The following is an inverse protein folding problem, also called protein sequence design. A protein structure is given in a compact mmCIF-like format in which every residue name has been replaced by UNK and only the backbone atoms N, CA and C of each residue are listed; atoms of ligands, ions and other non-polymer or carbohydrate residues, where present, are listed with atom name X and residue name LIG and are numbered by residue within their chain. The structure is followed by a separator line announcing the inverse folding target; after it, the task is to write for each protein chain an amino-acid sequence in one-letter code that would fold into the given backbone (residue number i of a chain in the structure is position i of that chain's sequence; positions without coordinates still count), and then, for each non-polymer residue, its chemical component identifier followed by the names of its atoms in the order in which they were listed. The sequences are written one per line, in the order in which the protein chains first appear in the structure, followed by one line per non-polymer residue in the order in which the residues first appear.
data_IF_333970650899
#
_entry.id   IF_333970650899
#
_cell.length_a   1.000
_cell.length_b   1.000
_cell.length_c   1.000
_cell.angle_alpha   90.00
_cell.angle_beta   90.00
_cell.angle_gamma   90.00
#
_symmetry.space_group_name_H-M   'P 1'
#
loop_
_entity.id
_entity.type
_entity.pdbx_description
1 polymer ?
#
# COMPACT_ATOMS: atom_id res chain seq x y z
N UNK A 1 1.49 13.42 -14.86
CA UNK A 1 0.10 12.86 -13.62
C UNK A 1 0.80 13.09 -12.49
N UNK A 2 0.10 13.62 -11.13
CA UNK A 2 0.77 13.81 -10.14
C UNK A 2 0.03 13.32 -9.18
N UNK A 3 -0.35 12.15 -8.09
CA UNK A 3 -0.87 11.97 -7.11
C UNK A 3 -0.40 12.60 -6.03
N UNK A 4 -1.58 11.81 -4.97
CA UNK A 4 -1.02 12.37 -3.46
C UNK A 4 -1.70 11.32 -2.15
N UNK A 5 -0.87 10.74 -1.50
CA UNK A 5 -0.91 10.22 -0.36
C UNK A 5 -1.38 11.09 1.12
N UNK A 6 -2.53 10.68 1.12
CA UNK A 6 -3.60 11.57 2.30
C UNK A 6 -2.71 11.32 3.64
N UNK A 7 -2.35 10.12 4.07
CA UNK A 7 -1.61 9.47 5.38
C UNK A 7 -0.44 8.51 4.67
N UNK A 8 0.52 7.73 5.12
CA UNK A 8 1.13 6.76 5.36
C UNK A 8 0.51 5.30 5.90
N UNK A 9 1.26 5.26 7.19
CA UNK A 9 0.34 4.25 8.45
C UNK A 9 -0.07 4.92 9.33
N UNK A 10 -1.64 4.48 9.26
CA UNK A 10 -2.42 4.66 10.38
C UNK A 10 -1.70 3.58 11.61
N UNK A 11 -1.58 4.21 12.84
CA UNK A 11 -1.14 3.06 14.10
C UNK A 11 -1.70 3.51 15.00
N UNK A 12 -2.01 2.13 15.96
CA UNK A 12 -2.91 2.71 16.86
C UNK A 12 -1.78 3.08 18.36
N UNK A 13 -2.16 4.26 19.18
CA UNK A 13 -1.37 4.59 19.97
C UNK A 13 -0.55 2.95 21.03
N UNK A 14 0.88 3.68 21.03
CA UNK A 14 1.52 2.80 22.03
C UNK A 14 1.13 2.31 23.55
N UNK A 15 0.16 3.58 23.93
CA UNK A 15 -0.08 3.45 25.68
C UNK A 15 -1.25 3.50 26.02
N UNK A 16 -2.18 1.92 26.65
CA UNK A 16 -3.34 2.35 27.20
C UNK A 16 -3.29 3.37 27.80
N UNK A 17 -4.44 4.20 27.80
CA UNK A 17 -4.67 5.86 28.15
C UNK A 17 -4.43 6.62 27.05
N UNK A 18 -4.03 6.70 25.91
CA UNK A 18 -3.95 7.89 24.87
C UNK A 18 -5.62 8.04 24.46
N UNK A 19 -6.08 9.24 24.72
CA UNK A 19 -7.15 9.90 24.31
C UNK A 19 -7.52 10.02 23.27
N UNK A 20 -6.61 9.80 21.84
CA UNK A 20 -6.36 9.40 20.69
C UNK A 20 -7.53 8.57 20.13
N UNK A 21 -8.48 8.82 19.61
CA UNK A 21 -9.33 8.38 18.71
C UNK A 21 -8.82 7.94 17.54
N UNK A 22 -8.96 6.14 17.26
CA UNK A 22 -8.49 5.49 16.79
C UNK A 22 -9.33 4.10 16.24
N UNK A 23 -10.16 4.91 15.21
CA UNK A 23 -11.40 4.46 15.03
C UNK A 23 -11.63 4.44 13.09
N UNK A 24 -12.76 3.62 12.27
CA UNK A 24 -12.80 3.60 11.20
C UNK A 24 -13.89 4.75 11.25
N UNK A 25 -14.57 5.28 12.10
CA UNK A 25 -15.17 6.82 12.00
C UNK A 25 -14.38 7.90 12.19
N UNK A 26 -13.12 7.77 13.21
CA UNK A 26 -12.40 9.25 12.77
C UNK A 26 -11.67 8.73 11.85
N UNK A 27 -11.26 7.65 11.31
CA UNK A 27 -10.54 7.21 10.18
C UNK A 27 -11.14 8.15 8.73
N UNK A 28 -12.08 8.02 8.74
CA UNK A 28 -13.61 8.70 7.46
C UNK A 28 -13.70 9.87 8.19
N UNK A 29 -13.62 10.95 9.21
CA UNK A 29 -13.80 12.16 9.19
C UNK A 29 -12.60 12.95 8.75
N UNK A 30 -11.36 12.30 9.28
CA UNK A 30 -9.95 13.01 8.68
C UNK A 30 -9.79 12.61 7.12
N UNK A 31 -10.22 11.50 6.73
CA UNK A 31 -9.92 11.12 5.62
C UNK A 31 -10.52 11.98 4.65
N UNK A 32 -11.73 12.35 4.90
CA UNK A 32 -12.91 12.37 3.87
C UNK A 32 -12.93 14.32 3.80
N UNK A 33 -12.40 15.00 5.17
CA UNK A 33 -11.69 16.10 5.18
C UNK A 33 -10.67 16.81 4.53
N UNK A 34 -9.59 15.81 4.84
CA UNK A 34 -8.51 16.36 4.03
C UNK A 34 -8.86 15.61 2.55
N UNK A 35 -8.99 14.82 1.96
CA UNK A 35 -9.62 14.81 0.36
C UNK A 35 -10.35 15.73 -0.15
N UNK A 36 -11.41 16.14 0.59
CA UNK A 36 -12.09 17.36 0.09
C UNK A 36 -11.45 18.86 -0.07
N UNK A 37 -10.03 18.97 1.10
CA UNK A 37 -9.59 20.32 0.78
C UNK A 37 -8.63 20.11 -0.25
N UNK A 38 -8.15 19.03 -0.55
CA UNK A 38 -7.08 18.08 -1.73
C UNK A 38 -7.67 18.74 -3.07
N UNK A 39 -8.79 17.84 -3.19
CA UNK A 39 -9.44 17.98 -4.13
C UNK A 39 -9.99 19.28 -4.84
N UNK A 40 -10.51 20.17 -3.77
CA UNK A 40 -10.90 21.61 -4.04
C UNK A 40 -9.66 22.60 -4.32
N UNK A 41 -8.11 22.49 -3.86
CA UNK A 41 -7.13 22.86 -4.43
C UNK A 41 -6.41 22.33 -5.80
N UNK A 42 -6.57 21.02 -6.25
CA UNK A 42 -6.69 20.31 -7.39
C UNK A 42 -7.40 19.46 -7.66
N UNK A 43 -8.34 19.79 -8.81
CA UNK A 43 -9.82 18.91 -8.96
C UNK A 43 -8.94 17.31 -9.79
N UNK A 44 -8.01 17.40 -10.58
CA UNK A 44 -7.58 16.33 -11.15
C UNK A 44 -6.73 15.70 -10.57
N UNK A 45 -6.28 15.84 -9.36
CA UNK A 45 -5.39 14.83 -8.51
C UNK A 45 -5.57 13.64 -8.27
N UNK A 46 -5.05 12.50 -8.30
CA UNK A 46 -5.78 11.00 -7.63
C UNK A 46 -5.18 11.17 -6.30
N UNK A 47 -6.02 10.61 -5.40
CA UNK A 47 -5.93 11.04 -3.90
C UNK A 47 -6.28 9.69 -3.45
N UNK A 48 -4.94 9.46 -2.55
CA UNK A 48 -4.80 7.91 -2.43
C UNK A 48 -5.24 7.94 -1.22
N UNK A 49 -6.21 7.12 -0.49
CA UNK A 49 -6.61 7.03 0.95
C UNK A 49 -5.79 5.57 1.23
N UNK A 50 -5.08 5.59 2.73
CA UNK A 50 -4.31 4.37 3.10
C UNK A 50 -5.71 3.92 4.57
N UNK A 51 -5.07 2.54 5.17
CA UNK A 51 -5.80 2.06 5.58
C UNK A 51 -5.25 2.21 7.43
N UNK A 52 -5.98 1.08 8.07
CA UNK A 52 -5.55 0.79 9.29
C UNK A 52 -4.42 0.33 9.60
N UNK A 53 -4.05 -0.28 10.68
CA UNK A 53 -3.09 -1.15 11.40
C UNK A 53 -1.94 -0.89 9.97
N UNK A 54 -1.13 -0.11 10.25
CA UNK A 54 0.62 0.00 9.03
C UNK A 54 -0.20 0.21 7.97
N UNK A 55 -1.11 0.56 7.76
CA UNK A 55 -1.95 0.50 6.06
C UNK A 55 -2.40 -1.04 5.56
N UNK A 56 -2.09 -1.76 6.65
CA UNK A 56 -2.03 -3.73 6.34
C UNK A 56 -3.87 -4.13 5.82
N UNK A 57 -4.73 -2.91 6.37
CA UNK A 57 -6.41 -2.67 6.35
C UNK A 57 -7.49 -1.88 5.75
N UNK A 58 -7.91 -2.08 4.93
CA UNK A 58 -9.03 -0.86 4.26
C UNK A 58 -10.47 -1.91 3.98
N UNK A 59 -10.71 -3.28 5.00
CA UNK A 59 -11.65 -4.29 4.72
C UNK A 59 -12.92 -3.57 4.72
N UNK A 60 -13.46 -2.52 5.23
CA UNK A 60 -14.84 -2.22 5.53
C UNK A 60 -14.87 -1.20 3.90
N UNK A 61 -14.15 -0.70 3.19
CA UNK A 61 -14.10 0.62 2.29
C UNK A 61 -14.62 -0.66 0.94
N UNK A 62 -14.32 -1.40 0.22
CA UNK A 62 -15.04 -2.56 -0.74
C UNK A 62 -16.49 -2.36 -1.04
N UNK A 63 -16.99 -3.02 0.62
CA UNK A 63 -18.33 -3.11 0.74
C UNK A 63 -19.34 -2.19 1.40
N UNK A 64 -18.34 -0.93 1.60
CA UNK A 64 -19.36 -0.14 2.06
C UNK A 64 -19.66 -0.25 3.14
N UNK A 65 -18.83 -1.21 4.38
CA UNK A 65 -19.13 -1.54 6.07
C UNK A 65 -19.53 -0.69 6.89
N UNK A 66 -20.00 -0.54 7.72
CA UNK A 66 -20.09 0.19 9.33
C UNK A 66 -18.49 0.61 9.45
N UNK A 67 -18.46 1.84 9.31
CA UNK A 67 -17.57 2.68 10.04
C UNK A 67 -17.62 2.98 11.66
N UNK A 68 -19.20 2.63 11.81
CA UNK A 68 -19.24 3.00 13.33
C UNK A 68 -20.06 4.78 13.18
N UNK A 69 -20.97 5.00 14.13
CA UNK A 69 -21.57 6.30 14.17
C UNK A 69 -22.56 6.63 13.19
N UNK A 70 -23.05 5.32 12.08
CA UNK A 70 -24.06 5.23 11.48
C UNK A 70 -23.07 5.79 9.78
N UNK A 71 -22.00 5.87 9.68
CA UNK A 71 -20.93 5.99 8.90
C UNK A 71 -20.52 4.94 7.99
N UNK A 72 -20.61 5.30 6.63
CA UNK A 72 -20.26 4.31 5.46
C UNK A 72 -19.38 4.72 4.59
N UNK A 73 -18.32 4.55 3.70
CA UNK A 73 -17.56 4.61 2.77
C UNK A 73 -18.23 4.70 1.59
N UNK A 74 -19.06 5.43 1.02
CA UNK A 74 -19.78 5.89 -0.48
C UNK A 74 -19.34 6.41 -1.78
N UNK A 75 -18.26 5.34 -2.20
CA UNK A 75 -17.53 6.19 -3.14
C UNK A 75 -18.28 6.77 -4.02
N UNK A 76 -19.92 6.54 -4.66
CA UNK A 76 -20.61 7.67 -5.50
C UNK A 76 -20.87 8.88 -4.43
N UNK A 77 -21.04 8.70 -3.53
CA UNK A 77 -21.04 10.41 -3.05
C UNK A 77 -19.86 11.51 -3.10
N UNK A 78 -18.98 11.09 -3.06
CA UNK A 78 -17.96 11.92 -3.61
C UNK A 78 -17.79 12.38 -5.02
N UNK A 79 -17.79 14.19 -5.22
CA UNK A 79 -17.82 14.64 -6.52
C UNK A 79 -16.60 13.79 -7.40
N UNK A 80 -15.47 13.81 -6.43
CA UNK A 80 -14.31 13.56 -7.57
C UNK A 80 -13.82 12.12 -7.45
N UNK A 81 -15.27 10.79 -7.69
CA UNK A 81 -15.24 9.23 -7.10
C UNK A 81 -14.18 8.85 -8.02
N UNK A 82 -14.22 9.39 -8.80
CA UNK A 82 -13.10 8.84 -10.39
C UNK A 82 -11.50 9.42 -10.29
N UNK A 83 -11.06 10.27 -9.26
CA UNK A 83 -9.70 10.60 -8.56
C UNK A 83 -9.66 9.88 -7.02
N UNK A 84 -10.24 8.94 -6.80
CA UNK A 84 -10.10 8.06 -5.83
C UNK A 84 -9.05 7.00 -5.88
N UNK A 85 -7.92 6.54 -4.71
CA UNK A 85 -7.17 4.97 -5.11
C UNK A 85 -7.09 4.91 -3.85
N UNK A 86 -7.16 3.96 -3.74
CA UNK A 86 -6.72 2.47 -2.14
C UNK A 86 -5.40 2.32 -2.07
N UNK A 87 -4.82 2.45 -0.88
CA UNK A 87 -3.44 2.36 -0.88
C UNK A 87 -2.94 1.12 0.19
N UNK A 88 -2.43 0.05 0.22
CA UNK A 88 -2.02 -0.82 1.10
C UNK A 88 -0.77 -1.07 0.96
N UNK A 89 -0.15 -1.17 2.34
CA UNK A 89 1.42 -1.85 2.41
C UNK A 89 1.23 -3.23 2.80
N UNK A 90 2.08 -4.18 2.53
CA UNK A 90 2.44 -5.54 2.45
C UNK A 90 4.24 -6.05 3.06
N UNK A 91 4.33 -6.35 4.37
CA UNK A 91 5.25 -7.07 4.78
C UNK A 91 5.08 -8.31 5.36
N UNK A 92 4.33 -9.21 5.01
CA UNK A 92 4.15 -10.80 5.62
C UNK A 92 5.52 -11.67 4.98
N UNK A 93 6.92 -11.18 5.13
CA UNK A 93 7.62 -11.88 4.96
C UNK A 93 7.83 -13.34 4.90
N UNK A 94 7.42 -13.94 6.51
CA UNK A 94 7.31 -14.98 7.11
C UNK A 94 5.85 -15.74 6.35
N UNK A 95 5.20 -15.61 5.28
CA UNK A 95 4.28 -16.17 5.00
C UNK A 95 4.48 -17.40 4.09
N UNK A 96 3.63 -18.36 4.41
CA UNK A 96 4.51 -19.73 3.90
C UNK A 96 3.28 -20.39 2.90
N UNK A 97 2.13 -19.45 2.11
CA UNK A 97 1.12 -19.80 1.46
C UNK A 97 0.40 -18.70 0.90
N UNK A 98 0.42 -19.01 -0.95
CA UNK A 98 0.13 -17.93 -1.63
C UNK A 98 -1.54 -18.01 -1.55
N UNK A 99 -2.00 -18.66 -1.32
CA UNK A 99 -3.32 -18.60 -1.34
C UNK A 99 -3.94 -18.37 0.48
N UNK A 100 -3.56 -18.04 1.40
CA UNK A 100 -3.87 -17.41 2.24
C UNK A 100 -3.08 -15.82 2.50
N UNK A 101 -2.57 -15.59 1.40
CA UNK A 101 -1.41 -13.83 1.03
C UNK A 101 -2.76 -13.27 0.24
N UNK A 102 -3.53 -14.02 -0.84
CA UNK A 102 -4.40 -13.66 -1.64
C UNK A 102 -5.28 -13.77 -1.30
N UNK A 103 -5.94 -13.95 -0.32
CA UNK A 103 -7.27 -14.52 0.44
C UNK A 103 -7.34 -13.07 1.37
N UNK A 104 -5.67 -13.09 2.27
CA UNK A 104 -5.50 -11.59 3.00
C UNK A 104 -5.80 -10.39 2.52
N UNK A 105 -5.23 -10.33 1.21
CA UNK A 105 -4.78 -8.95 0.84
C UNK A 105 -5.99 -8.83 0.06
N UNK A 106 -6.97 -9.92 -0.77
CA UNK A 106 -8.20 -10.03 -0.83
C UNK A 106 -9.05 -8.62 -0.10
N UNK A 107 -9.37 -9.44 1.15
CA UNK A 107 -10.61 -9.41 2.38
C UNK A 107 -10.10 -7.87 2.45
N UNK A 108 -8.37 -7.40 3.00
CA UNK A 108 -8.40 -6.68 3.30
C UNK A 108 -8.45 -5.12 2.54
N UNK A 109 -8.71 -5.04 1.61
CA UNK A 109 -8.95 -3.93 0.58
C UNK A 109 -8.73 -4.38 -1.01
N UNK A 110 -8.09 -5.01 -1.62
CA UNK A 110 -8.33 -5.57 -3.05
C UNK A 110 -9.62 -5.65 -3.28
N UNK A 111 -10.17 -5.87 -2.63
CA UNK A 111 -12.10 -6.51 -2.78
C UNK A 111 -12.28 -5.08 -4.15
N UNK A 112 -11.55 -3.99 -3.57
CA UNK A 112 -12.11 -3.11 -4.20
C UNK A 112 -11.81 -2.72 -5.88
N UNK A 113 -11.04 -4.09 -6.32
CA UNK A 113 -11.09 -3.98 -7.95
C UNK A 113 -12.25 -4.98 -8.51
N UNK A 114 -12.83 -5.81 -7.62
CA UNK A 114 -14.19 -6.08 -8.02
C UNK A 114 -15.18 -5.52 -8.55
N UNK A 115 -15.18 -6.02 -9.77
CA UNK A 115 -16.58 -5.39 -10.16
C UNK A 115 -18.16 -4.84 -9.76
N UNK A 116 -18.10 -6.07 -8.91
CA UNK A 116 -19.36 -5.94 -8.17
C UNK A 116 -19.03 -5.50 -6.60
N UNK A 117 -17.70 -4.84 -6.27
CA UNK A 117 -17.73 -4.19 -5.22
C UNK A 117 -18.87 -2.83 -5.11
N UNK A 118 -19.16 -2.31 -3.95
CA UNK A 118 -19.71 -1.20 -3.69
C UNK A 118 -19.57 -0.24 -4.22
N UNK A 119 -17.95 0.02 -3.67
CA UNK A 119 -16.86 1.09 -3.90
C UNK A 119 -15.98 0.65 -4.83
N UNK A 120 -16.44 0.17 -5.87
CA UNK A 120 -15.42 -0.23 -6.93
C UNK A 120 -14.69 0.72 -7.73
N UNK A 121 -12.68 0.16 -7.30
CA UNK A 121 -11.73 1.91 -7.66
C UNK A 121 -10.72 1.07 -7.71
N UNK A 122 -9.40 1.83 -8.09
CA UNK A 122 -8.18 1.37 -8.10
C UNK A 122 -7.62 0.91 -7.01
N UNK A 123 -6.91 -0.14 -6.76
CA UNK A 123 -5.72 -0.35 -5.23
C UNK A 123 -4.71 -0.37 -5.74
N UNK A 124 -3.55 0.06 -5.18
CA UNK A 124 -2.15 0.37 -5.59
C UNK A 124 -1.55 -0.58 -4.10
N UNK A 125 -0.52 -1.69 -4.11
CA UNK A 125 0.24 -1.94 -3.13
C UNK A 125 1.48 -1.45 -2.78
N UNK A 126 1.47 0.42 -2.46
CA UNK A 126 2.28 1.18 -2.47
C UNK A 126 3.52 0.39 -1.87
N UNK A 127 3.17 -0.06 -0.69
CA UNK A 127 4.92 -0.70 -0.25
C UNK A 127 4.68 -2.16 0.08
N UNK A 128 5.53 -2.69 -0.62
CA UNK A 128 6.01 -4.21 -0.07
C UNK A 128 7.19 -3.91 -0.39
N UNK A 129 8.27 -5.18 0.21
CA UNK A 129 9.98 -5.44 0.39
C UNK A 129 9.98 -6.47 0.62
N UNK A 130 11.34 -7.10 0.35
CA UNK A 130 12.45 -8.37 1.03
C UNK A 130 13.93 -7.80 0.93
N UNK A 131 14.58 -8.47 1.81
CA UNK A 131 15.86 -8.21 1.80
C UNK A 131 16.27 -8.46 0.38
N UNK A 132 17.43 -7.92 0.16
CA UNK A 132 18.24 -7.84 -1.33
C UNK A 132 19.17 -8.15 -0.97
N UNK A 133 19.88 -8.46 0.11
CA UNK A 133 21.22 -9.02 0.40
C UNK A 133 21.26 -10.56 0.33
N UNK A 134 20.98 -11.41 0.23
CA UNK A 134 19.91 -13.30 0.32
C UNK A 134 19.06 -13.30 -0.96
N UNK A 135 18.74 -14.70 -0.52
CA UNK A 135 17.80 -15.44 -1.28
C UNK A 135 16.06 -15.01 -1.02
N UNK A 136 15.77 -14.15 -0.53
CA UNK A 136 14.82 -13.36 0.44
C UNK A 136 13.19 -13.41 -1.20
N UNK A 137 13.94 -12.96 -2.35
CA UNK A 137 13.06 -13.00 -3.47
C UNK A 137 12.73 -14.13 -4.33
N UNK A 138 13.44 -15.23 -3.53
CA UNK A 138 12.82 -16.22 -3.66
C UNK A 138 12.04 -16.55 -3.19
N UNK A 139 11.39 -15.96 -1.94
CA UNK A 139 10.66 -16.43 -0.60
C UNK A 139 9.15 -17.05 -1.28
N UNK A 140 8.61 -17.47 -0.65
CA UNK A 140 7.32 -17.67 -0.47
C UNK A 140 6.51 -16.32 -0.85
N UNK A 141 6.76 -15.35 -0.15
CA UNK A 141 6.31 -14.13 -0.28
C UNK A 141 6.46 -12.92 -1.28
N UNK A 142 7.74 -12.99 -1.75
CA UNK A 142 7.99 -12.44 -2.79
C UNK A 142 7.41 -12.74 -4.13
N UNK A 143 7.98 -14.28 -3.84
CA UNK A 143 7.08 -14.54 -5.45
C UNK A 143 5.63 -14.92 -5.56
N UNK A 144 5.00 -15.13 -4.48
CA UNK A 144 3.39 -14.65 -4.66
C UNK A 144 3.06 -13.56 -4.59
N UNK A 145 3.66 -12.58 -4.25
CA UNK A 145 3.27 -11.06 -4.62
C UNK A 145 3.45 -10.92 -6.24
N UNK A 146 4.57 -11.35 -6.71
CA UNK A 146 4.86 -11.51 -8.16
C UNK A 146 4.06 -11.92 -9.31
N UNK A 147 2.70 -12.55 -8.47
CA UNK A 147 2.06 -13.48 -9.40
C UNK A 147 0.56 -12.83 -9.31
N UNK A 148 0.20 -12.07 -7.82
CA UNK A 148 -1.10 -12.13 -7.44
C UNK A 148 -1.68 -10.32 -7.79
N UNK A 149 -0.25 -9.89 -7.70
CA UNK A 149 -0.51 -8.19 -7.89
C UNK A 149 -0.78 -8.13 -9.53
N UNK A 150 -0.01 -8.74 -10.87
CA UNK A 150 -0.41 -8.75 -12.05
C UNK A 150 -1.71 -9.30 -12.60
N UNK A 151 -2.12 -10.73 -11.66
CA UNK A 151 -3.45 -11.43 -11.81
C UNK A 151 -4.28 -10.22 -11.55
N UNK A 152 -4.75 -9.31 -10.59
CA UNK A 152 -5.49 -8.89 -10.20
C UNK A 152 -5.32 -7.36 -11.23
N UNK A 153 -4.21 -7.11 -12.11
CA UNK A 153 -4.24 -6.01 -12.54
C UNK A 153 -3.70 -4.38 -12.08
N UNK A 154 -3.67 -4.80 -10.57
CA UNK A 154 -3.42 -3.62 -9.62
C UNK A 154 -1.86 -2.85 -9.62
N UNK A 155 -1.84 -1.95 -9.50
CA UNK A 155 -0.75 -0.86 -9.06
C UNK A 155 -0.11 -1.29 -7.89
N UNK A 156 0.73 -0.92 -7.72
CA UNK A 156 2.49 -1.52 -7.03
C UNK A 156 3.87 -0.69 -7.07
N UNK A 157 4.15 -0.37 -5.90
CA UNK A 157 5.55 0.42 -5.85
C UNK A 157 6.35 -0.25 -4.48
N UNK A 158 7.66 -1.11 -5.09
CA UNK A 158 8.46 -1.48 -3.94
C UNK A 158 9.54 -0.32 -3.43
N UNK A 159 9.09 -1.10 -1.94
CA UNK A 159 9.85 -0.68 -0.62
C UNK A 159 11.31 -1.09 -0.86
N UNK A 160 12.69 -0.66 -1.25
CA UNK A 160 12.48 1.13 -1.65
C UNK A 160 14.04 1.24 -3.26
N UNK A 161 13.80 1.95 -4.00
CA UNK A 161 14.60 2.24 -4.91
C UNK A 161 16.10 2.57 -4.14
N UNK A 162 16.26 2.92 -2.62
CA UNK A 162 17.46 3.41 -2.10
C UNK A 162 18.57 2.12 -2.33
N UNK A 163 19.83 3.22 -1.78
CA UNK A 163 21.05 2.20 -1.30
C UNK A 163 21.68 2.13 -0.37
N UNK A 164 21.81 4.02 0.39
CA UNK A 164 21.74 4.03 1.69
C UNK A 164 21.56 5.15 2.00
N UNK A 165 21.31 5.67 3.28
CA UNK A 165 20.97 6.97 3.65
C UNK A 165 22.29 7.81 4.52
N UNK A 166 21.89 9.08 4.65
CA UNK A 166 22.84 10.09 4.73
C UNK A 166 22.78 9.68 6.03
N UNK A 167 21.85 9.69 7.11
CA UNK A 167 21.54 9.26 8.41
C UNK A 167 20.12 8.58 8.31
N UNK A 168 20.10 7.53 9.14
CA UNK A 168 19.12 6.46 9.41
C UNK A 168 19.28 5.94 10.55
N UNK A 169 18.23 6.63 12.18
CA UNK A 169 18.58 5.71 13.14
C UNK A 169 19.39 6.38 13.58
N UNK A 170 19.78 7.24 13.40
CA UNK A 170 21.40 8.15 14.16
C UNK A 170 22.53 7.30 13.71
N UNK A 171 22.45 6.36 12.89
CA UNK A 171 23.70 6.14 12.06
C UNK A 171 23.78 6.91 10.88
N UNK A 172 25.22 7.50 10.55
CA UNK A 172 25.47 8.14 9.19
C UNK A 172 25.84 7.30 8.80
N UNK A 173 25.79 7.30 7.13
CA UNK A 173 26.10 6.28 6.54
C UNK A 173 25.32 5.39 6.02
N UNK A 174 23.83 4.87 6.88
CA UNK A 174 23.55 3.48 6.93
C UNK A 174 23.18 2.92 5.48
N UNK A 175 23.55 2.04 5.80
CA UNK A 175 23.27 0.81 4.30
C UNK A 175 21.63 0.58 4.56
N UNK A 176 20.94 0.28 3.42
CA UNK A 176 19.90 -0.16 2.77
C UNK A 176 19.61 -1.26 2.28
N UNK A 177 20.13 -2.32 3.21
CA UNK A 177 19.92 -3.93 2.83
C UNK A 177 18.56 -3.98 2.05
N UNK A 178 17.43 -3.39 2.31
CA UNK A 178 16.31 -3.68 1.88
C UNK A 178 15.74 -2.81 0.35
N UNK A 179 17.31 -1.67 -0.39
CA UNK A 179 17.03 -1.10 -1.19
C UNK A 179 17.50 -1.89 -2.32
N UNK A 180 17.02 -1.41 -3.48
CA UNK A 180 17.21 -1.66 -4.82
C UNK A 180 18.95 -2.47 -5.41
N UNK A 181 19.28 -0.83 -4.94
CA UNK A 181 20.68 -0.07 -5.46
C UNK A 181 21.66 -0.41 -4.31
N UNK A 182 22.70 -0.69 -4.57
CA UNK A 182 24.05 -1.07 -4.03
C UNK A 182 24.24 0.23 -2.96
N UNK A 183 24.97 0.38 -1.85
CA UNK A 183 25.50 1.12 -1.09
C UNK A 183 25.88 2.19 -1.75
N UNK A 184 26.54 2.33 -2.80
CA UNK A 184 27.36 3.64 -3.74
C UNK A 184 26.71 3.87 -4.72
N UNK A 185 24.93 3.68 -5.25
CA UNK A 185 24.12 4.13 -6.02
C UNK A 185 24.97 4.08 -7.24
N UNK A 186 25.80 3.05 -7.72
CA UNK A 186 26.40 2.30 -8.93
C UNK A 186 26.05 1.63 -9.53
N UNK A 187 25.05 0.33 -8.75
CA UNK A 187 24.60 -0.41 -9.38
C UNK A 187 23.16 -1.12 -8.76
N UNK A 188 22.76 -2.12 -9.29
CA UNK A 188 21.87 -2.69 -8.26
C UNK A 188 22.36 -4.26 -7.54
N UNK A 189 21.98 -4.15 -6.25
CA UNK A 189 22.07 -4.79 -5.10
C UNK A 189 22.25 -6.01 -5.50
N UNK A 190 20.96 -6.78 -5.94
CA UNK A 190 20.98 -8.21 -6.70
C UNK A 190 20.25 -8.16 -8.05
N UNK A 191 20.78 -8.78 -8.56
CA UNK A 191 20.51 -8.89 -10.01
C UNK A 191 19.22 -9.90 -9.95
N UNK A 192 19.13 -10.46 -9.58
CA UNK A 192 18.52 -11.65 -9.41
C UNK A 192 17.02 -11.20 -9.16
N UNK A 193 16.95 -10.25 -7.97
CA UNK A 193 15.42 -10.16 -7.66
C UNK A 193 15.27 -9.02 -8.59
N UNK A 194 16.11 -7.95 -9.45
CA UNK A 194 15.98 -6.85 -10.75
C UNK A 194 14.64 -8.02 -11.77
N UNK A 195 15.30 -8.76 -11.93
CA UNK A 195 15.05 -9.82 -12.75
C UNK A 195 13.38 -10.59 -12.55
N UNK A 196 13.45 -10.36 -11.24
CA UNK A 196 12.26 -11.43 -10.73
C UNK A 196 11.11 -9.91 -11.29
N UNK A 197 11.48 -8.56 -10.63
CA UNK A 197 10.90 -7.11 -11.16
C UNK A 197 10.52 -6.90 -12.16
N UNK A 198 11.43 -6.76 -13.18
CA UNK A 198 11.19 -7.08 -14.43
C UNK A 198 10.02 -7.70 -15.10
N UNK A 199 10.43 -9.35 -15.15
CA UNK A 199 8.86 -9.93 -15.02
C UNK A 199 7.51 -9.79 -14.54
N UNK A 200 7.60 -9.34 -13.68
CA UNK A 200 6.52 -8.81 -12.42
C UNK A 200 5.84 -7.54 -13.59
N UNK A 201 6.66 -6.36 -13.70
CA UNK A 201 6.66 -5.41 -14.87
C UNK A 201 5.70 -5.69 -16.01
N UNK A 202 6.51 -6.95 -16.85
CA UNK A 202 6.12 -7.72 -17.91
C UNK A 202 4.53 -8.34 -17.96
N UNK A 203 4.67 -8.38 -17.00
CA UNK A 203 2.73 -9.01 -16.43
C UNK A 203 1.87 -7.96 -15.95
N UNK A 204 2.86 -6.92 -15.27
CA UNK A 204 1.34 -5.88 -15.23
C UNK A 204 1.51 -4.92 -16.09
N UNK A 205 1.58 -5.11 -17.44
CA UNK A 205 1.39 -4.76 -18.83
C UNK A 205 0.98 -5.13 -19.59
N UNK A 206 0.99 -6.67 -19.61
CA UNK A 206 0.07 -7.42 -20.61
C UNK A 206 -1.54 -7.52 -20.68
#
# INVERSE_FOLDING_TARGET
MISIGLRNEFRKPNSAGSSLAYSWQTWYDQNVAAANIVNAANPDILIFFSGLDFDTTLAPIPGAGDLGGGKTFQKSSFKYADKLVLELHNYQNSATSCDSMKSGLWNNGFKALDAGAVNQMPVVLTEFGYQQTDNSYNGVYASCLRKIIPEWDAGWTIWVLAGSYYIRSGTQDYEETWGLMDHKWTGWRSTNAINGLKLMIDASLS
#
